data_IF_066999139163
#
_entry.id   IF_066999139163
#
_cell.length_a   1.000
_cell.length_b   1.000
_cell.length_c   1.000
_cell.angle_alpha   90.00
_cell.angle_beta   90.00
_cell.angle_gamma   90.00
#
_symmetry.space_group_name_H-M   'P 1'
#
loop_
_entity.id
_entity.type
_entity.pdbx_description
1 polymer ?
#
# COMPACT_ATOMS: atom_id res chain seq x y z
N UNK A 1 1.78 -7.49 -19.59
CA UNK A 1 3.23 -7.41 -20.24
C UNK A 1 3.13 -5.73 -19.37
N UNK A 2 2.99 -4.81 -19.30
CA UNK A 2 2.91 -3.65 -18.74
C UNK A 2 2.77 -3.32 -16.95
N UNK A 3 2.03 -4.24 -16.34
CA UNK A 3 2.13 -4.78 -14.99
C UNK A 3 3.11 -5.30 -14.32
N UNK A 4 3.78 -6.73 -15.54
CA UNK A 4 5.12 -6.57 -14.78
C UNK A 4 6.09 -5.93 -15.12
N UNK A 5 6.18 -5.33 -15.74
CA UNK A 5 7.72 -3.83 -15.61
C UNK A 5 7.02 -3.21 -14.67
N UNK A 6 5.65 -2.50 -14.65
CA UNK A 6 5.71 -1.75 -12.83
C UNK A 6 6.40 -2.56 -11.54
N UNK A 7 5.81 -4.26 -11.59
CA UNK A 7 6.41 -4.70 -10.44
C UNK A 7 7.72 -4.47 -10.92
N UNK A 8 8.32 -5.27 -11.84
CA UNK A 8 9.84 -5.65 -11.61
C UNK A 8 10.56 -4.05 -11.71
N UNK A 9 10.42 -2.91 -12.18
CA UNK A 9 11.09 -1.73 -12.29
C UNK A 9 10.36 -1.34 -10.99
N UNK A 10 9.78 -1.35 -9.80
CA UNK A 10 9.38 -0.98 -8.65
C UNK A 10 10.12 -1.57 -7.45
N UNK A 11 10.37 -2.95 -7.11
CA UNK A 11 11.07 -4.07 -7.18
C UNK A 11 13.25 -3.37 -7.22
N UNK A 12 13.30 -3.00 -8.51
CA UNK A 12 14.62 -2.72 -8.91
C UNK A 12 14.60 -1.24 -8.18
N UNK A 13 13.94 -0.76 -8.02
CA UNK A 13 14.07 1.14 -7.48
C UNK A 13 13.88 1.89 -8.23
N UNK A 14 13.40 1.87 -10.24
CA UNK A 14 13.48 2.82 -11.07
C UNK A 14 12.54 3.48 -10.94
N UNK A 15 12.46 4.69 -10.30
CA UNK A 15 11.76 5.29 -10.16
C UNK A 15 10.49 5.89 -11.44
N UNK A 16 11.14 6.52 -12.16
CA UNK A 16 10.82 6.80 -13.21
C UNK A 16 9.98 5.76 -14.24
N UNK A 17 10.49 4.82 -14.27
CA UNK A 17 9.87 3.60 -15.07
C UNK A 17 8.71 2.87 -14.70
N UNK A 18 8.85 2.79 -13.06
CA UNK A 18 7.26 2.39 -12.15
C UNK A 18 6.72 3.23 -12.33
N UNK A 19 6.34 4.83 -12.42
CA UNK A 19 5.66 5.71 -11.88
C UNK A 19 5.17 5.75 -13.46
N UNK A 20 5.78 5.34 -14.90
CA UNK A 20 4.92 5.11 -16.26
C UNK A 20 4.72 4.26 -16.90
N UNK A 21 4.83 3.11 -16.08
CA UNK A 21 4.71 2.07 -15.96
C UNK A 21 2.72 1.75 -15.11
N UNK A 22 3.29 2.27 -14.32
CA UNK A 22 1.67 2.27 -13.45
C UNK A 22 0.92 3.34 -14.39
N UNK A 23 0.86 4.32 -14.44
CA UNK A 23 -0.01 5.42 -15.05
C UNK A 23 -0.33 4.54 -16.19
N UNK A 24 0.67 4.15 -17.39
CA UNK A 24 0.02 3.23 -18.24
C UNK A 24 -0.87 1.65 -18.30
N UNK A 25 -0.49 1.27 -17.18
CA UNK A 25 -1.81 0.21 -16.66
C UNK A 25 -2.92 0.69 -16.11
N UNK A 26 -3.09 1.54 -15.37
CA UNK A 26 -4.02 2.42 -14.58
C UNK A 26 -5.04 2.96 -15.82
N UNK A 27 -4.71 3.74 -17.14
CA UNK A 27 -4.76 4.27 -18.26
C UNK A 27 -5.82 3.25 -18.99
N UNK A 28 -5.39 1.76 -19.18
CA UNK A 28 -5.97 0.57 -19.48
C UNK A 28 -7.43 -0.05 -19.00
N UNK A 29 -7.78 0.17 -17.88
CA UNK A 29 -9.10 0.25 -17.35
C UNK A 29 -9.70 1.11 -17.16
N UNK A 30 -11.01 1.85 -17.78
CA UNK A 30 -11.76 2.46 -17.73
C UNK A 30 -12.99 2.26 -16.43
N UNK A 31 -13.32 3.33 -15.97
CA UNK A 31 -14.30 3.44 -14.97
C UNK A 31 -15.91 2.50 -14.81
N UNK A 32 -16.00 2.46 -16.41
CA UNK A 32 -17.24 1.68 -16.45
C UNK A 32 -16.97 -0.01 -16.57
N UNK A 33 -15.34 -0.09 -17.19
CA UNK A 33 -14.69 -1.62 -17.05
C UNK A 33 -14.73 -2.08 -15.48
N UNK A 34 -14.34 -0.74 -13.81
CA UNK A 34 -14.07 -1.36 -12.80
C UNK A 34 -15.72 -1.69 -12.73
N UNK A 35 -16.68 -0.66 -13.02
CA UNK A 35 -18.06 -1.49 -12.49
C UNK A 35 -18.77 -2.94 -13.08
N UNK A 36 -17.98 -2.96 -14.00
CA UNK A 36 -18.52 -4.63 -15.04
C UNK A 36 -17.49 -5.33 -14.17
N UNK A 37 -16.68 -5.13 -13.81
CA UNK A 37 -15.26 -6.16 -13.31
C UNK A 37 -14.89 -5.66 -12.35
N UNK A 38 -15.58 -5.99 -10.45
CA UNK A 38 -14.90 -5.15 -9.84
C UNK A 38 -13.42 -5.04 -9.32
N UNK A 39 -12.77 -6.49 -9.62
CA UNK A 39 -11.31 -6.75 -9.58
C UNK A 39 -10.66 -5.47 -10.11
N UNK A 40 -10.91 -5.41 -11.31
CA UNK A 40 -10.27 -4.39 -12.29
C UNK A 40 -9.79 -2.83 -11.28
N UNK A 41 -10.61 -2.59 -10.65
CA UNK A 41 -9.84 -1.00 -9.46
C UNK A 41 -9.40 -1.26 -8.87
N UNK A 42 -8.06 -2.42 -8.69
CA UNK A 42 -6.37 -3.03 -8.20
C UNK A 42 -5.84 -1.89 -9.34
N UNK A 43 -6.13 -1.82 -10.69
CA UNK A 43 -5.21 -1.39 -11.38
C UNK A 43 -4.99 0.25 -11.36
N UNK A 44 -5.97 0.79 -10.41
CA UNK A 44 -6.27 2.01 -10.27
C UNK A 44 -5.59 2.48 -9.18
N UNK A 45 -5.01 1.62 -8.34
CA UNK A 45 -4.44 2.17 -7.28
C UNK A 45 -2.55 2.23 -7.26
N UNK A 46 -2.51 1.48 -8.65
CA UNK A 46 -1.06 1.56 -9.06
C UNK A 46 -0.12 2.70 -8.68
N UNK A 47 -0.43 3.39 -9.84
CA UNK A 47 -0.14 4.96 -9.63
C UNK A 47 -0.09 5.54 -8.08
N UNK A 48 -1.00 5.49 -7.15
CA UNK A 48 -0.77 6.21 -5.84
C UNK A 48 -0.15 4.87 -4.97
N UNK A 49 0.39 3.92 -5.37
CA UNK A 49 1.16 2.94 -4.54
C UNK A 49 2.91 3.33 -5.03
N UNK A 50 3.05 3.46 -6.77
CA UNK A 50 4.02 4.12 -6.82
C UNK A 50 4.78 5.34 -6.32
N UNK A 51 3.71 6.27 -6.22
CA UNK A 51 4.04 7.45 -6.18
C UNK A 51 4.64 7.25 -4.01
N UNK A 52 3.67 6.89 -3.12
CA UNK A 52 4.51 6.38 -2.20
C UNK A 52 5.35 5.46 -2.23
N UNK A 53 5.86 4.60 -3.10
CA UNK A 53 7.13 3.81 -2.48
C UNK A 53 8.09 4.50 -3.18
N UNK A 54 8.45 5.56 -4.20
CA UNK A 54 9.00 6.86 -4.54
C UNK A 54 9.21 7.78 -3.53
N UNK A 55 8.05 7.68 -2.07
CA UNK A 55 8.16 9.47 -1.67
C UNK A 55 7.52 10.91 -2.86
N UNK A 56 6.75 10.55 -3.42
CA UNK A 56 6.86 11.08 -4.66
C UNK A 56 5.21 12.70 -3.55
N UNK A 57 5.52 12.76 -2.84
CA UNK A 57 4.08 13.03 -2.00
C UNK A 57 3.46 14.41 -2.73
N UNK A 58 4.47 15.43 -3.27
CA UNK A 58 3.43 16.36 -4.66
C UNK A 58 2.46 15.68 -5.50
N UNK A 59 3.07 14.25 -5.82
CA UNK A 59 2.46 13.84 -6.28
C UNK A 59 0.87 13.17 -5.69
N UNK A 60 1.56 12.55 -4.60
CA UNK A 60 0.17 12.13 -3.45
C UNK A 60 -1.15 13.21 -3.67
N UNK A 61 -0.40 14.31 -3.00
CA UNK A 61 -1.15 15.40 -2.66
C UNK A 61 -2.17 16.30 -4.00
N UNK A 62 -1.74 15.93 -4.89
CA UNK A 62 -2.07 16.44 -6.48
C UNK A 62 -3.12 15.39 -7.02
N UNK A 63 -2.96 13.84 -6.31
CA UNK A 63 -3.97 12.94 -7.03
C UNK A 63 -5.28 13.40 -7.06
N UNK A 64 -6.21 13.27 -7.97
CA UNK A 64 -7.30 13.24 -8.26
C UNK A 64 -8.53 12.19 -7.01
N UNK A 65 -8.92 12.40 -6.47
CA UNK A 65 -10.02 11.61 -5.70
C UNK A 65 -10.60 10.56 -6.35
N UNK A 66 -10.87 9.66 -6.08
CA UNK A 66 -11.40 8.29 -7.47
C UNK A 66 -12.98 8.43 -6.82
N UNK A 67 -13.77 7.94 -8.10
CA UNK A 67 -15.04 7.93 -7.67
C UNK A 67 -15.62 7.22 -5.76
N UNK A 68 -16.81 7.71 -5.74
CA UNK A 68 -16.87 6.91 -4.51
C UNK A 68 -17.91 6.37 -4.60
N UNK A 69 -17.81 5.55 -5.62
CA UNK A 69 -18.15 4.03 -5.47
C UNK A 69 -16.91 2.92 -5.68
N UNK A 70 -15.61 3.85 -5.94
CA UNK A 70 -14.41 3.24 -6.01
C UNK A 70 -13.92 2.97 -4.67
N UNK A 71 -14.37 2.08 -3.87
CA UNK A 71 -14.50 1.52 -2.64
C UNK A 71 -12.17 1.60 -1.84
N UNK A 72 -12.39 0.38 -2.62
CA UNK A 72 -10.81 -0.12 -2.35
C UNK A 72 -10.07 1.26 -2.87
N UNK A 73 -9.70 1.89 -4.03
CA UNK A 73 -9.33 2.74 -4.52
C UNK A 73 -9.20 3.77 -3.67
N UNK A 74 -10.64 4.35 -3.01
CA UNK A 74 -10.63 5.11 -2.05
C UNK A 74 -9.84 5.22 -0.67
N UNK A 75 -9.58 3.79 -0.10
CA UNK A 75 -9.12 3.34 0.55
C UNK A 75 -7.55 3.42 0.59
N UNK A 76 -7.09 2.53 -0.55
CA UNK A 76 -5.47 3.19 -1.07
C UNK A 76 -5.33 4.79 -1.37
N UNK A 77 -6.05 5.66 -1.70
CA UNK A 77 -5.88 7.06 -1.64
C UNK A 77 -6.01 7.42 -0.55
N UNK A 78 -6.23 7.30 0.62
CA UNK A 78 -6.94 7.38 2.30
C UNK A 78 -5.23 6.99 2.51
N UNK A 79 -4.72 5.67 2.02
CA UNK A 79 -3.71 5.22 2.67
C UNK A 79 -2.56 6.31 2.24
N UNK A 80 -2.48 6.50 1.02
CA UNK A 80 -1.23 7.42 0.42
C UNK A 80 -0.96 8.98 1.16
N UNK A 81 -2.21 9.12 1.21
CA UNK A 81 -3.05 10.69 2.03
C UNK A 81 -1.64 10.73 3.26
N UNK A 82 -2.39 9.95 4.39
CA UNK A 82 -1.94 9.27 5.79
C UNK A 82 -0.52 9.45 5.95
N UNK A 83 0.34 8.43 4.65
CA UNK A 83 1.67 8.16 4.72
C UNK A 83 2.03 9.58 4.26
N UNK A 84 1.98 10.64 3.31
CA UNK A 84 2.41 11.47 3.11
C UNK A 84 2.46 12.67 3.88
N UNK A 85 1.34 12.99 4.38
CA UNK A 85 1.07 13.70 5.71
C UNK A 85 1.93 13.25 6.68
N UNK A 86 2.12 12.00 7.01
CA UNK A 86 3.41 11.55 8.34
C UNK A 86 4.39 12.26 7.75
N UNK A 87 4.85 12.00 6.97
CA UNK A 87 6.29 12.40 6.33
C UNK A 87 6.35 13.61 5.76
N UNK A 88 5.59 14.68 5.79
CA UNK A 88 5.82 15.90 5.72
C UNK A 88 5.49 16.54 7.68
N UNK A 89 4.96 15.86 8.48
CA UNK A 89 5.21 16.27 10.10
C UNK A 89 3.63 16.66 10.33
N UNK A 90 2.57 16.45 9.06
CA UNK A 90 1.49 16.98 9.69
C UNK A 90 0.55 15.93 10.18
N UNK A 91 0.74 15.33 11.38
CA UNK A 91 0.25 14.21 11.75
C UNK A 91 -0.90 14.12 12.40
N UNK A 92 -1.90 15.52 12.82
CA UNK A 92 -3.44 15.75 12.51
C UNK A 92 -3.88 14.91 11.44
N UNK A 93 -3.58 15.27 9.89
CA UNK A 93 -4.22 15.20 8.68
C UNK A 93 -4.01 13.22 8.72
N UNK A 94 -2.71 12.95 8.35
CA UNK A 94 -1.99 12.09 8.72
C UNK A 94 -2.86 11.08 9.96
N UNK A 95 -3.10 10.94 10.90
CA UNK A 95 -4.51 10.45 12.07
C UNK A 95 -5.50 10.42 10.99
N UNK A 96 -6.10 11.31 10.44
CA UNK A 96 -7.40 11.68 10.43
C UNK A 96 -7.49 10.93 8.65
N UNK A 97 -6.40 10.62 7.95
CA UNK A 97 -6.69 10.08 6.45
C UNK A 97 -6.51 8.49 7.25
N UNK A 98 -5.88 8.02 7.99
CA UNK A 98 -5.60 6.64 8.55
C UNK A 98 -6.84 6.28 8.67
N UNK A 99 -7.72 7.08 9.76
CA UNK A 99 -9.31 6.39 10.24
C UNK A 99 -9.80 5.92 9.47
N UNK A 100 -9.78 6.67 8.00
CA UNK A 100 -10.58 6.63 7.20
C UNK A 100 -10.46 5.36 6.22
N UNK A 101 -9.07 4.69 6.16
CA UNK A 101 -8.66 3.61 5.33
C UNK A 101 -9.71 2.44 5.48
N UNK A 102 -10.41 2.10 6.36
CA UNK A 102 -11.05 0.88 7.11
C UNK A 102 -12.73 1.24 6.86
N UNK A 103 -13.50 2.83 6.48
CA UNK A 103 -14.57 2.68 6.84
C UNK A 103 -15.42 2.02 5.65
N UNK A 104 -15.24 1.56 4.68
CA UNK A 104 -15.62 0.93 3.53
C UNK A 104 -15.50 -0.63 3.48
N UNK A 105 -14.70 -1.33 4.64
CA UNK A 105 -14.04 -2.64 4.41
C UNK A 105 -15.21 -3.62 4.32
N UNK A 106 -16.58 -3.16 4.85
CA UNK A 106 -17.91 -4.51 4.67
C UNK A 106 -18.39 -4.13 3.58
N UNK A 107 -18.39 -2.88 2.88
CA UNK A 107 -19.29 -2.19 1.81
C UNK A 107 -19.36 -3.53 0.67
N UNK A 108 -20.41 -3.08 -0.12
CA UNK A 108 -20.62 -4.22 -1.22
C UNK A 108 -19.93 -4.42 -2.20
N UNK A 109 -19.22 -3.37 -2.66
CA UNK A 109 -17.81 -3.23 -3.40
C UNK A 109 -16.73 -4.04 -3.32
N UNK A 110 -16.63 -3.68 -2.35
CA UNK A 110 -15.49 -4.40 -1.13
C UNK A 110 -15.49 -6.10 -1.38
N UNK A 111 -17.01 -6.36 -0.86
CA UNK A 111 -17.08 -7.85 -0.74
C UNK A 111 -17.53 -8.43 -2.16
N UNK A 112 -17.86 -7.62 -3.52
CA UNK A 112 -18.01 -8.31 -5.15
C UNK A 112 -16.53 -8.37 -5.42
N UNK A 113 -15.67 -7.99 -5.01
CA UNK A 113 -14.16 -7.95 -4.91
C UNK A 113 -13.70 -9.21 -4.45
N UNK A 114 -13.67 -9.64 -3.12
CA UNK A 114 -13.75 -10.70 -2.53
C UNK A 114 -14.35 -11.58 -2.93
N UNK A 115 -15.42 -11.21 -3.50
CA UNK A 115 -16.22 -12.82 -3.83
C UNK A 115 -15.58 -13.35 -5.40
N UNK A 116 -15.06 -12.44 -5.95
CA UNK A 116 -14.16 -12.75 -7.61
C UNK A 116 -12.70 -12.86 -7.17
N UNK A 117 -12.73 -13.42 -5.68
CA UNK A 117 -10.99 -13.80 -5.23
C UNK A 117 -9.99 -12.97 -5.39
N UNK A 118 -10.54 -11.65 -5.05
CA UNK A 118 -9.52 -10.49 -4.83
C UNK A 118 -9.31 -10.55 -3.07
N UNK A 119 -8.15 -10.74 -2.68
CA UNK A 119 -8.15 -10.41 -1.49
C UNK A 119 -8.00 -9.11 -0.60
N UNK A 120 -9.21 -8.13 -1.05
CA UNK A 120 -9.34 -6.42 -0.89
C UNK A 120 -9.11 -6.53 0.45
N UNK A 121 -10.02 -6.94 1.37
CA UNK A 121 -10.21 -6.71 3.03
C UNK A 121 -8.59 -6.80 3.64
N UNK A 122 -7.85 -7.67 3.34
CA UNK A 122 -6.40 -7.87 3.67
C UNK A 122 -5.70 -6.91 3.06
N UNK A 123 -6.06 -6.68 1.67
CA UNK A 123 -5.07 -5.50 1.10
C UNK A 123 -5.24 -4.56 2.58
N UNK A 124 -6.88 -3.64 2.46
CA UNK A 124 -7.29 -2.85 3.14
C UNK A 124 -6.38 -2.46 4.64
N UNK A 125 -6.38 -4.16 5.02
CA UNK A 125 -5.39 -3.59 6.60
C UNK A 125 -4.47 -3.95 6.32
N UNK A 126 -3.74 -4.38 5.96
CA UNK A 126 -2.38 -4.05 5.06
C UNK A 126 -2.21 -2.52 5.43
N UNK A 127 -2.74 -2.05 4.46
CA UNK A 127 -2.81 -0.06 4.09
C UNK A 127 -2.91 0.63 5.68
N UNK A 128 -3.78 0.03 5.81
CA UNK A 128 -4.36 0.93 7.49
C UNK A 128 -2.86 0.62 8.18
N UNK A 129 -2.67 -0.61 8.64
CA UNK A 129 -1.45 -0.88 9.69
C UNK A 129 0.03 -0.11 9.22
N UNK A 130 -0.07 -0.55 8.12
CA UNK A 130 1.59 0.24 7.64
C UNK A 130 1.14 1.83 7.58
N UNK A 131 -0.09 2.74 7.41
CA UNK A 131 0.09 3.55 7.93
C UNK A 131 -0.56 4.25 9.32
N UNK A 132 -0.50 3.81 10.25
CA UNK A 132 -0.43 3.70 11.41
C UNK A 132 0.75 3.62 11.90
N UNK A 133 1.69 2.51 11.76
CA UNK A 133 3.10 2.47 11.54
C UNK A 133 4.03 3.81 11.32
N UNK A 134 3.92 3.94 10.08
CA UNK A 134 4.15 5.02 9.34
C UNK A 134 4.04 6.08 10.16
N UNK A 135 2.92 6.63 10.38
CA UNK A 135 2.85 7.28 11.68
C UNK A 135 3.59 7.71 13.00
N UNK A 136 3.56 6.49 13.14
CA UNK A 136 4.63 5.97 14.73
C UNK A 136 5.84 6.44 14.32
N UNK A 137 6.39 5.58 13.49
CA UNK A 137 7.93 6.30 12.63
C UNK A 137 7.93 7.41 13.10
N UNK A 138 7.40 8.07 12.09
CA UNK A 138 7.84 10.26 11.70
C UNK A 138 7.52 10.62 13.73
N UNK A 139 6.57 10.02 14.42
CA UNK A 139 6.77 10.03 15.47
C UNK A 139 7.78 9.58 16.23
N UNK A 140 8.80 9.25 15.81
CA UNK A 140 10.28 8.13 16.62
C UNK A 140 9.26 7.45 17.96
N UNK A 141 8.05 6.59 17.69
CA UNK A 141 7.53 5.95 18.35
C UNK A 141 8.04 4.31 18.03
N UNK A 142 8.98 3.95 17.90
CA UNK A 142 9.55 2.93 16.85
C UNK A 142 9.18 1.30 17.38
N UNK A 143 8.69 1.45 18.54
CA UNK A 143 8.46 0.34 18.64
C UNK A 143 7.09 -0.04 18.99
N UNK A 144 5.82 1.18 18.72
CA UNK A 144 4.51 1.20 18.03
C UNK A 144 4.45 0.40 16.80
N UNK A 145 5.29 1.82 15.90
CA UNK A 145 5.77 1.44 14.93
C UNK A 145 5.78 -0.19 14.21
N UNK A 146 6.68 -0.92 15.17
CA UNK A 146 7.23 -2.69 14.88
C UNK A 146 6.12 -3.15 14.93
N UNK A 147 5.65 -3.26 16.21
CA UNK A 147 3.51 -3.92 16.30
C UNK A 147 3.05 -3.76 15.06
N UNK A 148 2.41 -2.55 14.99
CA UNK A 148 1.98 -2.35 13.39
C UNK A 148 2.51 -3.50 11.94
N UNK A 149 4.01 -2.86 11.95
CA UNK A 149 4.54 -3.93 10.50
C UNK A 149 4.32 -5.00 10.92
N UNK A 150 4.77 -5.82 11.88
CA UNK A 150 4.73 -6.95 12.30
C UNK A 150 3.48 -7.79 11.96
N UNK A 151 2.69 -6.93 12.65
CA UNK A 151 0.86 -7.40 11.83
C UNK A 151 0.46 -7.48 10.70
N UNK A 152 1.37 -6.38 9.58
CA UNK A 152 0.93 -6.13 8.79
C UNK A 152 1.38 -7.23 7.99
N UNK A 153 2.79 -7.46 8.29
CA UNK A 153 3.64 -9.08 7.77
C UNK A 153 2.79 -9.87 8.07
N UNK A 154 2.50 -10.13 8.55
CA UNK A 154 1.43 -11.82 9.29
C UNK A 154 0.33 -11.59 8.52
N UNK A 155 -0.62 -10.36 7.77
CA UNK A 155 -1.76 -10.77 6.99
C UNK A 155 -0.74 -10.80 5.79
N UNK A 156 -0.02 -10.90 4.97
CA UNK A 156 0.50 -10.04 3.67
C UNK A 156 1.24 -11.76 3.54
N UNK A 157 1.60 -12.54 4.50
CA UNK A 157 1.96 -14.07 4.58
C UNK A 157 0.45 -15.00 4.12
N UNK A 158 -0.30 -14.25 4.81
CA UNK A 158 -1.34 -14.90 4.31
C UNK A 158 -1.78 -14.49 3.25
N UNK A 159 -1.60 -14.43 2.08
CA UNK A 159 -1.90 -13.53 1.05
C UNK A 159 -1.44 -15.36 -0.11
N UNK A 160 -2.49 -15.00 -0.97
CA UNK A 160 -2.33 -16.08 -2.43
C UNK A 160 -1.37 -15.84 -2.89
N UNK A 161 -0.19 -16.64 -3.46
CA UNK A 161 0.48 -16.45 -4.37
C UNK A 161 -0.33 -15.83 -5.90
N UNK A 162 0.03 -14.95 -5.89
CA UNK A 162 0.15 -14.42 -7.21
C UNK A 162 1.56 -13.56 -8.05
N UNK A 163 1.45 -13.10 -9.31
CA UNK A 163 2.42 -12.38 -10.11
C UNK A 163 1.87 -11.59 -11.28
N UNK A 164 2.55 -10.25 -10.73
CA UNK A 164 2.63 -9.24 -9.49
C UNK A 164 2.24 -10.15 -8.01
N UNK A 165 2.72 -10.20 -7.29
CA UNK A 165 2.04 -10.30 -6.29
C UNK A 165 0.79 -8.56 -5.93
N UNK A 166 -0.07 -8.92 -4.87
CA UNK A 166 -1.05 -8.37 -4.60
C UNK A 166 -0.80 -7.17 -3.82
N UNK A 167 0.85 -7.25 -2.97
CA UNK A 167 0.66 -5.66 -2.80
C UNK A 167 1.95 -5.73 -3.32
N UNK A 168 2.21 -4.64 -3.24
CA UNK A 168 3.15 -3.59 -4.03
C UNK A 168 4.78 -3.97 -3.62
N UNK A 169 5.29 -4.02 -2.40
CA UNK A 169 6.55 -4.54 -1.75
C UNK A 169 6.74 -5.63 -0.37
N UNK A 170 7.49 -5.77 -0.12
CA UNK A 170 7.54 -6.93 0.76
C UNK A 170 7.42 -5.93 2.33
N UNK A 171 6.20 -6.20 3.21
CA UNK A 171 6.28 -5.54 4.33
C UNK A 171 7.21 -5.61 5.26
N UNK A 172 7.85 -6.55 5.48
CA UNK A 172 9.22 -6.83 5.78
C UNK A 172 10.21 -5.80 5.77
N UNK A 173 10.21 -5.10 4.22
CA UNK A 173 11.12 -4.15 4.10
C UNK A 173 11.00 -3.20 5.38
N UNK A 174 9.67 -2.83 5.18
CA UNK A 174 9.07 -1.77 6.09
C UNK A 174 9.54 -2.51 7.48
N UNK A 175 9.33 -3.53 8.47
CA UNK A 175 9.07 -3.74 9.20
C UNK A 175 11.05 -3.84 9.41
N UNK A 176 11.79 -3.84 9.00
CA UNK A 176 13.31 -4.62 9.34
C UNK A 176 13.92 -2.60 9.33
N UNK A 177 13.60 -1.88 8.35
CA UNK A 177 13.72 -0.64 8.73
C UNK A 177 13.12 0.21 10.01
N UNK A 178 12.03 0.02 10.72
CA UNK A 178 11.87 0.24 11.69
C UNK A 178 12.55 -0.36 13.30
N UNK A 179 13.02 -1.66 12.58
CA UNK A 179 13.58 -1.81 13.52
C UNK A 179 14.81 -2.24 13.83
N UNK A 180 15.74 -1.09 12.34
CA UNK A 180 17.01 -0.36 12.37
C UNK A 180 16.89 0.87 13.33
N UNK A 181 15.81 1.22 13.26
CA UNK A 181 15.48 2.70 13.83
C UNK A 181 15.71 2.80 15.24
N UNK A 182 15.28 1.42 15.99
CA UNK A 182 14.83 0.66 16.91
C UNK A 182 15.84 0.53 17.79
N UNK A 183 16.89 0.67 16.87
CA UNK A 183 18.24 -0.13 17.14
C UNK A 183 18.64 -1.91 17.50
N UNK A 184 17.15 -2.20 17.30
CA UNK A 184 17.23 -3.61 17.37
C UNK A 184 18.16 -4.52 15.88
N UNK A 185 19.39 -4.53 15.65
CA UNK A 185 19.78 -4.53 15.08
C UNK A 185 19.81 -6.28 14.43
N UNK A 186 20.06 -7.41 15.39
CA UNK A 186 19.75 -8.82 14.97
C UNK A 186 18.31 -9.25 14.56
N UNK A 187 17.28 -8.49 14.97
CA UNK A 187 16.23 -8.77 14.81
C UNK A 187 16.06 -8.32 13.40
N UNK A 188 16.18 -6.86 13.04
CA UNK A 188 16.40 -6.22 11.32
C UNK A 188 16.62 -7.50 10.53
N UNK A 189 18.50 -7.81 11.12
CA UNK A 189 19.20 -8.62 10.19
C UNK A 189 18.12 -10.26 9.72
N UNK A 190 17.19 -10.36 10.71
CA UNK A 190 16.68 -11.89 10.59
C UNK A 190 15.69 -11.43 9.69
N UNK A 191 14.92 -10.31 9.98
CA UNK A 191 13.56 -10.15 9.15
C UNK A 191 13.87 -9.68 7.51
N UNK A 192 15.25 -9.19 7.35
CA UNK A 192 15.64 -9.35 5.93
C UNK A 192 16.17 -10.57 5.44
N UNK A 193 17.09 -11.61 6.19
CA UNK A 193 17.36 -11.98 5.54
C UNK A 193 16.29 -13.27 4.89
N UNK A 194 14.93 -13.57 6.14
CA UNK A 194 13.35 -14.04 5.28
C UNK A 194 13.34 -13.99 4.78
N UNK A 195 13.06 -11.77 3.81
CA UNK A 195 12.35 -11.50 3.42
C UNK A 195 13.30 -12.25 1.43
N UNK A 196 14.93 -12.37 1.96
CA UNK A 196 15.58 -12.66 0.73
C UNK A 196 15.22 -14.67 0.31
N UNK A 197 14.31 -15.13 1.60
CA UNK A 197 14.33 -16.84 1.19
C UNK A 197 12.96 -16.97 0.78
N UNK A 198 11.64 -15.83 1.04
CA UNK A 198 10.27 -16.12 1.27
C UNK A 198 9.89 -15.80 -0.02
#
# INVERSE_FOLDING_TARGET
NVHFLWAASTMEGMSDLSIESAIKVSNYVSPEQIRNIPFLEFFHTIPLLSYVRFAKWDKVFSYERPDDDFKFSNSIFNYALSVAHAANGNLLEANRFQSMILNDIESEEVNAMVMAGHPTKSLMKIASLLASGSIDMYSSKYSEAIASFKEAVTIQDTLPYTEPPFWYYPTRQTLGHALLMNKSFEEAALVFERDLKD
#
